data_IF_027940651278
#
_entry.id   IF_027940651278
#
_cell.length_a   1.000
_cell.length_b   1.000
_cell.length_c   1.000
_cell.angle_alpha   90.00
_cell.angle_beta   90.00
_cell.angle_gamma   90.00
#
_symmetry.space_group_name_H-M   'P 1'
#
loop_
_entity.id
_entity.type
_entity.pdbx_description
1 polymer ?
#
# COMPACT_ATOMS: atom_id res chain seq x y z
N UNK A 1 -19.64 -10.08 -12.00
CA UNK A 1 -18.73 -9.48 -11.14
C UNK A 1 -18.38 -10.09 -10.11
N UNK A 2 -17.40 -11.32 -9.54
CA UNK A 2 -16.96 -11.89 -8.83
C UNK A 2 -15.73 -11.53 -8.36
N UNK A 3 -15.74 -11.13 -7.15
CA UNK A 3 -14.15 -10.73 -6.06
C UNK A 3 -13.26 -11.92 -6.38
N UNK A 4 -12.55 -11.67 -6.69
CA UNK A 4 -11.41 -12.62 -6.85
C UNK A 4 -10.75 -12.82 -5.16
N UNK A 5 -11.39 -14.40 -5.21
CA UNK A 5 -10.70 -15.47 -4.21
C UNK A 5 -9.56 -15.04 -3.20
N UNK A 6 -9.98 -14.53 -2.20
CA UNK A 6 -8.34 -14.15 -1.27
C UNK A 6 -7.63 -15.70 -1.47
N UNK A 7 -7.79 -16.58 -1.66
CA UNK A 7 -7.10 -17.93 -1.97
C UNK A 7 -6.07 -17.31 -3.47
N UNK A 8 -6.43 -16.65 -4.38
CA UNK A 8 -5.67 -16.58 -5.52
C UNK A 8 -4.57 -15.20 -5.52
N UNK A 9 -4.73 -14.22 -4.61
CA UNK A 9 -3.78 -13.83 -4.30
C UNK A 9 -2.80 -14.27 -3.50
N UNK A 10 -2.38 -15.77 -3.88
CA UNK A 10 -0.73 -16.44 -3.19
C UNK A 10 -0.68 -16.33 -1.59
N UNK A 11 -2.22 -16.55 -0.77
CA UNK A 11 -1.78 -16.52 0.60
C UNK A 11 -1.89 -17.76 0.88
N UNK A 12 -0.87 -18.26 0.54
CA UNK A 12 -0.48 -19.82 1.09
C UNK A 12 -0.46 -20.79 2.09
N UNK A 13 -1.48 -21.58 2.29
CA UNK A 13 -1.17 -22.06 3.72
C UNK A 13 0.05 -22.31 4.16
N UNK A 14 1.25 -21.74 4.66
CA UNK A 14 2.41 -22.24 4.68
C UNK A 14 3.12 -21.45 6.15
N UNK A 15 2.68 -19.99 6.53
CA UNK A 15 3.29 -19.29 7.34
C UNK A 15 1.96 -18.36 7.81
N UNK A 16 1.61 -18.60 9.05
CA UNK A 16 0.88 -17.65 9.33
C UNK A 16 0.97 -16.20 9.53
N UNK A 17 0.57 -15.15 8.57
CA UNK A 17 0.69 -14.07 8.39
C UNK A 17 -0.25 -12.90 9.32
N UNK A 18 0.66 -12.30 10.44
CA UNK A 18 0.12 -11.43 10.90
C UNK A 18 -0.35 -10.50 10.42
N UNK A 19 -1.64 -9.67 10.11
CA UNK A 19 -2.33 -8.01 9.57
C UNK A 19 -1.56 -7.17 10.71
N UNK A 20 -1.41 -7.18 11.53
CA UNK A 20 -0.53 -6.21 12.81
C UNK A 20 0.46 -6.58 12.36
N UNK A 21 1.71 -7.48 12.64
CA UNK A 21 2.71 -7.67 11.58
C UNK A 21 3.32 -6.83 10.86
N UNK A 22 2.57 -7.26 9.29
CA UNK A 22 2.33 -6.39 8.43
C UNK A 22 2.15 -4.93 8.37
N UNK A 23 0.82 -4.20 8.96
CA UNK A 23 0.61 -3.04 8.66
C UNK A 23 1.95 -2.67 9.82
N UNK A 24 2.79 -3.04 10.48
CA UNK A 24 3.84 -2.35 11.27
C UNK A 24 4.53 -2.37 10.67
N UNK A 25 5.34 -3.58 9.90
CA UNK A 25 6.18 -3.08 8.50
C UNK A 25 6.21 -2.01 7.50
N UNK A 26 4.83 -1.86 7.01
CA UNK A 26 4.39 -1.14 6.16
C UNK A 26 4.66 -0.05 6.69
N UNK A 27 4.20 0.56 7.72
CA UNK A 27 4.44 1.69 8.46
C UNK A 27 5.74 2.15 8.67
N UNK A 28 6.97 1.19 8.43
CA UNK A 28 8.35 1.27 9.21
C UNK A 28 9.01 1.76 7.89
N UNK A 29 8.52 1.29 6.99
CA UNK A 29 9.23 1.49 5.67
C UNK A 29 8.23 2.87 4.95
N UNK A 30 7.15 2.69 4.75
CA UNK A 30 6.35 3.83 3.79
C UNK A 30 6.36 5.58 4.52
N UNK A 31 6.43 6.03 6.08
CA UNK A 31 6.71 6.82 6.51
C UNK A 31 8.35 7.21 6.69
N UNK A 32 9.10 6.88 6.87
CA UNK A 32 10.96 7.20 6.55
C UNK A 32 10.86 7.69 5.08
N UNK A 33 10.35 6.82 4.23
CA UNK A 33 10.74 6.97 2.77
C UNK A 33 9.76 8.53 2.07
N UNK A 34 8.91 8.63 2.87
CA UNK A 34 8.15 10.08 2.55
C UNK A 34 8.80 11.42 3.71
N UNK A 35 9.90 11.10 3.92
CA UNK A 35 10.15 11.96 5.22
C UNK A 35 9.36 12.44 6.29
N UNK A 36 8.56 11.58 6.85
CA UNK A 36 7.93 11.49 7.99
C UNK A 36 7.62 10.96 9.09
N UNK A 37 7.95 11.44 10.47
CA UNK A 37 7.98 10.29 11.35
C UNK A 37 6.70 10.58 12.22
N UNK A 38 6.22 9.23 11.93
CA UNK A 38 5.00 8.58 13.08
C UNK A 38 5.09 9.10 14.32
N UNK A 39 6.23 8.96 14.89
CA UNK A 39 5.87 9.11 15.97
C UNK A 39 5.72 10.84 16.41
N UNK A 40 5.94 11.92 15.66
CA UNK A 40 6.38 13.74 16.04
C UNK A 40 5.34 13.88 15.01
N UNK A 41 4.92 13.14 14.03
CA UNK A 41 3.68 14.02 13.18
C UNK A 41 2.41 14.44 13.82
N UNK A 42 1.80 15.74 13.44
CA UNK A 42 0.53 16.16 14.23
C UNK A 42 -0.18 15.77 13.65
N UNK A 43 -1.52 16.03 14.44
CA UNK A 43 -2.62 15.66 14.06
C UNK A 43 -2.98 16.39 12.79
N UNK A 44 -2.97 17.98 12.79
CA UNK A 44 -3.26 18.78 11.32
C UNK A 44 -2.46 18.30 9.78
N UNK A 45 -0.89 17.73 10.35
CA UNK A 45 -0.15 17.41 9.47
C UNK A 45 -0.70 15.78 8.79
N UNK A 46 -1.13 14.90 9.72
CA UNK A 46 -1.85 13.59 9.69
C UNK A 46 -2.78 14.04 8.37
N UNK A 47 -3.97 15.12 9.13
CA UNK A 47 -5.21 15.15 8.21
C UNK A 47 -5.01 15.55 6.99
N UNK A 48 -3.85 16.51 6.50
CA UNK A 48 -3.37 17.09 5.31
C UNK A 48 -3.09 15.75 4.49
N UNK A 49 -2.39 15.17 4.73
CA UNK A 49 -1.63 13.82 4.49
C UNK A 49 -3.04 12.77 4.15
N UNK A 50 -4.24 12.58 4.74
CA UNK A 50 -5.10 11.57 4.84
C UNK A 50 -6.33 12.31 4.17
N UNK A 51 -6.49 13.97 4.03
CA UNK A 51 -7.93 14.32 3.21
C UNK A 51 -7.14 14.82 2.09
N UNK A 52 -6.34 15.33 1.96
CA UNK A 52 -5.87 15.78 0.51
C UNK A 52 -5.29 14.56 -0.45
N UNK A 53 -5.16 13.12 0.40
CA UNK A 53 -4.90 11.89 -0.53
C UNK A 53 -3.68 11.89 -0.91
N UNK A 54 -2.44 12.50 -0.24
CA UNK A 54 -1.00 12.77 -0.35
C UNK A 54 -0.36 12.07 -0.31
N UNK A 55 -0.73 10.88 0.50
CA UNK A 55 -0.05 9.83 0.77
C UNK A 55 -0.13 8.63 -0.23
N UNK A 56 -0.83 8.81 -1.64
CA UNK A 56 -0.75 7.86 -2.45
C UNK A 56 -1.01 8.97 -3.83
N UNK A 57 -1.16 9.93 -3.81
CA UNK A 57 -1.51 10.56 -5.29
C UNK A 57 -0.43 11.78 -5.64
N UNK A 58 0.42 12.14 -4.34
CA UNK A 58 1.70 12.76 -4.56
C UNK A 58 2.67 11.91 -4.61
N UNK A 59 3.91 12.79 -5.91
CA UNK A 59 5.11 11.95 -5.89
C UNK A 59 6.11 11.47 -4.98
N UNK A 60 5.69 11.69 -3.45
CA UNK A 60 6.42 11.37 -2.75
C UNK A 60 5.89 10.27 -2.11
N UNK A 61 4.48 10.48 -1.35
CA UNK A 61 3.62 9.75 -1.53
C UNK A 61 3.77 7.60 -2.69
N UNK A 62 3.64 8.42 -3.57
CA UNK A 62 4.21 7.08 -4.42
C UNK A 62 5.10 6.26 -4.21
N UNK A 63 6.11 6.91 -4.21
CA UNK A 63 7.93 6.69 -3.98
C UNK A 63 7.24 5.73 -2.01
N UNK A 64 6.56 6.40 -1.67
CA UNK A 64 6.46 5.32 -0.15
C UNK A 64 5.42 4.31 -0.30
N UNK A 65 4.49 4.18 -1.31
CA UNK A 65 3.62 2.80 -1.76
C UNK A 65 4.51 1.95 -2.58
N UNK A 66 5.59 2.62 -3.15
CA UNK A 66 6.26 1.33 -4.02
C UNK A 66 7.16 0.56 -3.08
N UNK A 67 8.04 1.61 -1.81
CA UNK A 67 9.00 0.79 -1.07
C UNK A 67 8.03 -0.18 -0.26
N UNK A 68 7.21 0.74 0.36
CA UNK A 68 6.20 -0.05 1.29
C UNK A 68 5.32 -1.65 0.90
N UNK A 69 4.83 -1.73 -0.44
CA UNK A 69 4.86 -2.35 -1.17
C UNK A 69 6.05 -3.52 -1.90
N UNK A 70 7.21 -3.38 -1.94
CA UNK A 70 8.24 -4.62 -1.93
C UNK A 70 8.35 -4.70 -0.32
N UNK A 71 8.21 -4.15 0.23
CA UNK A 71 8.56 -4.64 1.41
C UNK A 71 7.57 -5.59 1.99
N UNK A 72 6.07 -5.22 1.88
CA UNK A 72 5.19 -6.15 2.05
C UNK A 72 5.09 -7.75 0.67
N UNK A 73 5.23 -8.07 -0.42
CA UNK A 73 5.61 -9.06 -1.25
C UNK A 73 7.01 -9.54 -0.44
N UNK A 74 7.98 -9.30 0.05
CA UNK A 74 8.96 -9.59 0.13
C UNK A 74 8.85 -10.45 1.76
N UNK A 75 7.89 -10.03 3.11
CA UNK A 75 7.42 -10.58 3.95
C UNK A 75 6.61 -11.59 3.12
N UNK A 76 5.80 -11.66 2.40
CA UNK A 76 4.41 -12.61 2.34
C UNK A 76 5.60 -14.02 0.81
N UNK A 77 6.99 -13.29 0.47
CA UNK A 77 7.79 -14.54 -0.12
C UNK A 77 7.51 -14.33 -1.60
N UNK A 78 6.83 -13.45 -1.84
CA UNK A 78 6.76 -13.14 -3.32
C UNK A 78 7.35 -11.89 -3.69
N UNK A 79 8.72 -11.84 -3.44
CA UNK A 79 9.85 -10.99 -3.83
C UNK A 79 10.58 -10.98 -4.71
N UNK A 80 10.03 -11.78 -5.89
CA UNK A 80 10.41 -11.97 -7.05
C UNK A 80 9.92 -11.33 -8.09
N UNK A 81 8.53 -10.53 -7.65
CA UNK A 81 8.18 -9.61 -8.03
C UNK A 81 9.01 -8.45 -8.39
N UNK A 82 9.55 -7.90 -7.63
CA UNK A 82 10.64 -7.05 -7.52
C UNK A 82 11.86 -6.97 -8.52
N UNK A 83 11.41 -6.55 -10.07
CA UNK A 83 12.26 -6.05 -11.17
C UNK A 83 13.32 -4.90 -10.39
N UNK A 84 14.51 -5.27 -10.08
CA UNK A 84 16.00 -4.35 -9.98
C UNK A 84 16.60 -3.92 -11.40
N UNK A 85 16.88 -2.88 -11.36
CA UNK A 85 17.31 -2.17 -12.52
C UNK A 85 18.66 -2.99 -13.01
N UNK A 86 18.72 -3.65 -14.01
CA UNK A 86 19.99 -4.16 -14.57
C UNK A 86 20.88 -3.01 -15.65
N UNK A 87 20.40 -1.38 -15.47
CA UNK A 87 20.95 -0.61 -16.36
C UNK A 87 21.15 0.58 -15.26
N UNK A 88 22.13 1.71 -15.61
CA UNK A 88 22.34 3.19 -14.62
C UNK A 88 21.34 3.54 -15.60
N UNK A 89 20.51 4.04 -14.75
CA UNK A 89 19.44 5.24 -14.72
C UNK A 89 17.86 4.63 -14.63
N UNK A 90 17.69 2.93 -14.45
CA UNK A 90 16.44 2.61 -14.38
C UNK A 90 16.15 2.56 -13.06
N UNK A 91 14.68 2.38 -12.52
CA UNK A 91 13.91 2.70 -11.39
C UNK A 91 13.51 1.24 -10.95
N UNK A 92 13.86 1.06 -9.54
CA UNK A 92 12.89 -0.49 -9.09
C UNK A 92 11.48 -0.80 -10.07
N UNK A 93 10.94 -1.38 -10.57
CA UNK A 93 9.58 -1.59 -11.22
C UNK A 93 8.91 -2.85 -10.05
N UNK A 94 7.84 -2.54 -9.63
CA UNK A 94 7.11 -3.50 -8.70
C UNK A 94 6.37 -4.05 -9.48
N UNK A 95 6.09 -5.77 -9.75
CA UNK A 95 4.47 -5.76 -10.12
C UNK A 95 3.71 -6.04 -9.42
N UNK A 96 2.62 -6.40 -9.32
CA UNK A 96 1.95 -6.09 -8.11
C UNK A 96 0.55 -6.18 -8.39
N UNK A 97 -0.57 -6.44 -7.39
CA UNK A 97 -2.18 -6.37 -7.38
C UNK A 97 -2.36 -4.90 -7.00
N UNK A 98 -3.87 -4.19 -7.78
CA UNK A 98 -4.79 -3.27 -7.27
C UNK A 98 -4.91 -3.79 -5.94
N UNK A 99 -5.04 -4.74 -5.10
CA UNK A 99 -5.60 -5.15 -3.71
C UNK A 99 -3.96 -5.13 -3.18
N UNK A 100 -2.74 -5.38 -3.54
CA UNK A 100 -2.09 -5.40 -2.83
C UNK A 100 -1.76 -3.76 -2.42
N UNK A 101 -1.53 -2.95 -3.04
CA UNK A 101 -1.28 -1.45 -2.78
C UNK A 101 -2.27 -0.58 -2.82
N UNK A 102 -3.53 -1.36 -2.34
CA UNK A 102 -4.26 -0.57 -1.99
C UNK A 102 -4.45 -1.57 -0.30
N UNK A 103 -4.23 -2.40 -0.02
CA UNK A 103 -3.86 -3.14 1.52
C UNK A 103 -2.84 -1.62 2.09
N UNK A 104 -1.18 -1.86 1.77
CA UNK A 104 -0.67 -0.71 1.63
C UNK A 104 -1.06 0.37 1.96
N UNK A 105 -2.02 0.93 1.31
CA UNK A 105 -2.68 2.50 1.48
C UNK A 105 -3.60 2.26 2.79
N UNK A 106 -4.51 1.21 3.19
CA UNK A 106 -5.28 0.81 3.69
C UNK A 106 -4.41 1.39 5.43
N UNK A 107 -3.17 0.51 5.30
CA UNK A 107 -2.34 0.73 6.24
C UNK A 107 -2.07 2.25 6.72
N UNK A 108 -1.23 2.77 5.54
CA UNK A 108 -0.64 3.83 5.90
C UNK A 108 -2.21 4.83 6.22
N UNK A 109 -3.15 4.92 6.05
CA UNK A 109 -4.44 6.01 6.43
C UNK A 109 -4.84 5.53 7.69
N UNK A 110 -4.76 3.69 8.03
CA UNK A 110 -5.02 3.72 9.34
C UNK A 110 -4.62 3.90 10.08
N UNK A 111 -2.65 4.25 10.04
CA UNK A 111 -1.86 4.75 11.01
C UNK A 111 -1.90 6.22 10.89
N UNK A 112 -2.46 7.16 9.66
CA UNK A 112 -2.72 8.40 9.87
C UNK A 112 -4.33 8.76 10.52
N UNK A 113 -4.88 8.34 10.41
CA UNK A 113 -6.09 7.99 11.10
C UNK A 113 -5.61 8.36 12.77
N UNK A 114 -4.61 7.10 13.45
CA UNK A 114 -4.32 7.29 14.35
C UNK A 114 -3.41 8.65 15.15
N UNK A 115 -2.77 8.89 14.46
CA UNK A 115 -2.45 10.10 14.81
C UNK A 115 -3.07 11.39 14.48
N UNK A 116 -3.74 11.79 13.54
CA UNK A 116 -5.39 12.37 13.77
C UNK A 116 -5.75 12.48 15.00
N UNK A 117 -6.22 11.03 15.30
CA UNK A 117 -6.97 10.63 16.37
C UNK A 117 -6.54 10.77 17.64
N UNK A 118 -5.46 11.13 17.97
CA UNK A 118 -4.41 10.43 19.36
C UNK A 118 -5.25 10.33 20.34
N UNK A 119 -6.38 10.44 20.50
CA UNK A 119 -7.30 10.68 21.73
C UNK A 119 -8.59 9.52 21.11
N UNK A 120 -8.53 8.33 20.40
CA UNK A 120 -9.49 7.82 20.02
C UNK A 120 -8.78 6.33 19.73
N UNK A 121 -9.48 5.04 20.56
CA UNK A 121 -9.12 4.05 20.42
C UNK A 121 -9.89 3.09 19.58
N UNK A 122 -9.72 3.32 18.09
CA UNK A 122 -10.34 1.97 17.16
C UNK A 122 -9.13 0.84 17.07
N UNK A 123 -9.25 -0.51 17.26
CA UNK A 123 -8.88 -1.06 17.05
C UNK A 123 -9.45 -1.62 15.28
N UNK A 124 -8.33 -2.02 14.68
CA UNK A 124 -7.97 -2.19 13.29
C UNK A 124 -8.24 -3.37 12.60
N UNK A 125 -9.03 -4.16 13.51
CA UNK A 125 -9.40 -5.69 13.49
C UNK A 125 -10.77 -5.27 12.64
N UNK A 126 -11.63 -4.90 13.18
CA UNK A 126 -13.07 -5.45 12.43
C UNK A 126 -13.51 -4.87 11.15
N UNK A 127 -12.93 -4.12 10.29
CA UNK A 127 -13.34 -3.50 9.10
C UNK A 127 -11.92 -3.67 7.83
N UNK A 128 -11.04 -4.64 8.31
CA UNK A 128 -9.92 -4.69 6.80
C UNK A 128 -10.63 -4.67 5.85
N UNK A 129 -11.38 -5.84 5.52
CA UNK A 129 -12.28 -5.75 3.96
C UNK A 129 -13.08 -4.17 3.46
N UNK A 130 -13.86 -3.98 4.43
CA UNK A 130 -14.75 -2.60 3.41
C UNK A 130 -13.46 -1.23 3.88
N UNK A 131 -12.39 -1.16 5.08
CA UNK A 131 -11.14 -0.26 4.17
C UNK A 131 -10.29 -0.90 3.50
N UNK A 132 -10.16 -1.99 3.03
CA UNK A 132 -9.28 -2.41 1.59
C UNK A 132 -10.45 -1.88 0.06
N UNK A 133 -11.38 -2.32 0.47
CA UNK A 133 -12.48 -2.25 -0.57
C UNK A 133 -12.45 -0.34 -0.75
N UNK A 134 -12.89 0.56 0.25
CA UNK A 134 -12.85 1.79 -0.15
C UNK A 134 -11.08 2.51 -0.77
N UNK A 135 -10.22 2.17 -0.28
CA UNK A 135 -9.04 2.09 -0.86
C UNK A 135 -9.05 1.53 -2.54
N UNK A 136 -9.18 0.77 -2.60
CA UNK A 136 -9.06 -0.13 -3.95
C UNK A 136 -9.61 1.29 -4.77
N UNK A 137 -11.08 1.49 -4.31
CA UNK A 137 -12.13 2.58 -5.39
C UNK A 137 -11.22 4.25 -5.73
N UNK A 138 -10.23 4.08 -4.35
CA UNK A 138 -9.16 5.26 -4.00
C UNK A 138 -8.15 5.52 -5.10
N UNK A 139 -7.76 4.15 -5.14
CA UNK A 139 -6.63 4.09 -6.13
C UNK A 139 -7.04 3.78 -7.84
N UNK A 140 -8.32 3.61 -7.85
CA UNK A 140 -8.53 3.42 -9.28
C UNK A 140 -9.15 5.00 -9.67
N UNK A 141 -9.22 5.96 -8.79
CA UNK A 141 -9.34 7.42 -9.23
C UNK A 141 -8.15 8.13 -9.16
N UNK A 142 -7.24 7.65 -9.14
CA UNK A 142 -5.59 8.62 -8.61
C UNK A 142 -4.75 7.77 -9.32
N UNK A 143 -4.92 6.65 -9.59
CA UNK A 143 -3.36 6.28 -10.77
C UNK A 143 -4.19 5.46 -11.77
N UNK A 144 -3.37 5.68 -12.49
CA UNK A 144 -3.55 4.08 -14.38
C UNK A 144 -3.23 2.86 -14.06
N UNK A 145 -4.81 2.26 -14.04
CA UNK A 145 -5.49 0.89 -13.88
C UNK A 145 -4.56 -0.02 -15.29
N UNK A 146 -3.71 0.48 -16.30
CA UNK A 146 -3.03 -0.34 -17.39
C UNK A 146 -2.60 -1.31 -16.45
N UNK A 147 -1.93 -2.38 -17.06
CA UNK A 147 -0.49 -3.33 -17.17
C UNK A 147 0.60 -2.57 -17.28
N UNK A 148 0.86 -1.67 -17.65
CA UNK A 148 1.96 -0.60 -18.12
C UNK A 148 2.73 -0.07 -17.08
N UNK A 149 4.32 0.37 -16.87
CA UNK A 149 4.80 0.73 -15.77
C UNK A 149 4.40 2.08 -15.33
N UNK A 150 4.12 2.25 -14.13
CA UNK A 150 3.70 3.79 -13.74
C UNK A 150 4.22 4.37 -12.13
N UNK A 151 5.46 5.43 -12.12
CA UNK A 151 6.11 5.41 -11.03
C UNK A 151 6.59 4.06 -10.12
N UNK A 152 7.38 3.42 -11.41
CA UNK A 152 8.14 1.93 -10.40
C UNK A 152 6.96 0.96 -9.90
N UNK A 153 5.40 1.26 -10.24
CA UNK A 153 4.76 -0.29 -10.07
C UNK A 153 4.17 -0.84 -11.73
N UNK A 154 3.57 -1.52 -11.37
CA UNK A 154 2.97 -2.13 -13.02
C UNK A 154 1.82 -2.97 -12.53
N UNK A 155 0.67 -2.68 -12.54
CA UNK A 155 -0.23 -3.78 -12.08
C UNK A 155 -0.56 -4.96 -13.13
N UNK A 156 -0.22 -6.24 -12.04
CA UNK A 156 -1.20 -7.01 -13.36
C UNK A 156 -2.31 -8.12 -13.30
N UNK A 157 -2.85 -6.98 -12.44
CA UNK A 157 -4.31 -7.16 -12.61
C UNK A 157 -5.01 -5.97 -13.34
N UNK A 158 -4.19 -4.81 -13.98
CA UNK A 158 -4.76 -3.81 -13.96
C UNK A 158 -5.25 -3.94 -15.75
N UNK A 159 -4.95 -4.92 -16.25
CA UNK A 159 -5.48 -4.90 -17.86
C UNK A 159 -7.11 -6.05 -17.25
N UNK A 160 -8.07 -5.21 -17.06
CA UNK A 160 -9.45 -6.39 -17.49
C UNK A 160 -9.06 -6.81 -18.42
N UNK A 161 -9.34 -8.24 -18.42
CA UNK A 161 -10.05 -9.00 -19.52
C UNK A 161 -10.53 -8.43 -20.81
N UNK A 162 -10.48 -7.78 -21.86
CA UNK A 162 -11.06 -7.51 -22.80
C UNK A 162 -11.92 -9.00 -23.61
#
# INVERSE_FOLDING_TARGET
MTCPDLGEIGFGRGRGFSPVALKKRVNQVYFPAVNISLATVTPGTAALWKYGDKYMASTLGRKGIVAATSATLVAVGAGSRIIHPTAVGDEVVVETTVAVVSLVGAFVRAALDAAENSAGTHNVGDYLLEKLEAEQARFEEHWVMDDEVHNGIRLVDGAAEQ
#
